data_IF_983136030348
#
_entry.id   IF_983136030348
#
_cell.length_a   1.000
_cell.length_b   1.000
_cell.length_c   1.000
_cell.angle_alpha   90.00
_cell.angle_beta   90.00
_cell.angle_gamma   90.00
#
_symmetry.space_group_name_H-M   'P 1'
#
loop_
_entity.id
_entity.type
_entity.pdbx_description
1 polymer ?
#
# COMPACT_ATOMS: atom_id res chain seq x y z
N UNK A 1 -36.05 -42.01 45.57
CA UNK A 1 -35.23 -41.48 44.18
C UNK A 1 -36.75 -40.65 43.82
N UNK A 2 -36.35 -39.37 43.09
CA UNK A 2 -35.39 -38.74 42.68
C UNK A 2 -35.68 -36.70 42.97
N UNK A 3 -35.44 -36.23 44.26
CA UNK A 3 -35.19 -35.14 44.20
C UNK A 3 -34.50 -34.50 44.21
N UNK A 4 -33.17 -35.06 43.82
CA UNK A 4 -31.84 -34.64 43.46
C UNK A 4 -31.54 -34.16 41.73
N UNK A 5 -32.18 -34.15 40.86
CA UNK A 5 -32.20 -33.76 39.99
C UNK A 5 -32.89 -32.75 39.57
N UNK A 6 -33.25 -31.87 40.31
CA UNK A 6 -34.02 -30.68 39.55
C UNK A 6 -33.29 -29.23 40.09
N UNK A 7 -32.26 -29.53 41.47
CA UNK A 7 -31.24 -28.75 42.12
C UNK A 7 -30.17 -28.64 41.33
N UNK A 8 -30.02 -29.35 39.67
CA UNK A 8 -28.45 -29.08 38.82
C UNK A 8 -28.42 -28.15 38.22
N UNK A 9 -30.05 -28.00 37.67
CA UNK A 9 -30.43 -27.05 36.17
C UNK A 9 -30.47 -25.65 36.70
N UNK A 10 -30.69 -25.68 37.98
CA UNK A 10 -30.59 -24.01 38.36
C UNK A 10 -29.31 -23.57 38.73
N UNK A 11 -28.41 -24.28 39.34
CA UNK A 11 -27.00 -23.58 39.24
C UNK A 11 -26.15 -23.42 37.85
N UNK A 12 -26.59 -23.79 36.98
CA UNK A 12 -25.72 -23.73 35.79
C UNK A 12 -26.24 -22.08 35.34
N UNK A 13 -27.34 -21.65 36.02
CA UNK A 13 -27.98 -19.88 35.50
C UNK A 13 -26.86 -19.13 36.73
N UNK A 14 -26.03 -19.55 36.80
CA UNK A 14 -25.29 -18.37 38.13
C UNK A 14 -24.03 -18.82 37.04
N UNK A 15 -23.21 -19.03 36.67
CA UNK A 15 -22.30 -18.08 35.97
C UNK A 15 -22.20 -16.99 36.04
N UNK A 16 -21.79 -15.69 36.77
CA UNK A 16 -21.12 -14.62 36.39
C UNK A 16 -20.55 -15.09 35.14
N UNK A 17 -21.26 -14.25 34.09
CA UNK A 17 -20.64 -13.73 32.72
C UNK A 17 -19.49 -12.80 33.35
N UNK A 18 -18.53 -13.40 32.40
CA UNK A 18 -16.97 -12.18 32.70
C UNK A 18 -18.02 -11.12 32.23
N UNK A 19 -18.21 -10.09 33.06
CA UNK A 19 -18.28 -8.82 32.31
C UNK A 19 -17.03 -8.90 32.16
N UNK A 20 -16.32 -8.79 30.91
CA UNK A 20 -14.87 -7.89 30.28
C UNK A 20 -15.00 -6.81 30.93
N UNK A 21 -14.66 -6.77 32.05
CA UNK A 21 -13.90 -5.33 32.19
C UNK A 21 -13.49 -4.73 30.95
N UNK A 22 -14.65 -3.91 30.36
CA UNK A 22 -14.40 -2.99 29.43
C UNK A 22 -13.13 -2.13 29.49
N UNK A 23 -11.78 -2.29 29.51
CA UNK A 23 -10.97 -0.98 30.18
C UNK A 23 -11.57 0.43 29.42
N UNK A 24 -12.26 0.97 29.67
CA UNK A 24 -12.83 2.13 29.28
C UNK A 24 -11.69 3.02 29.12
N UNK A 25 -11.08 2.87 27.70
CA UNK A 25 -10.08 3.97 26.98
C UNK A 25 -10.60 5.45 27.18
N UNK A 26 -10.18 6.20 28.54
CA UNK A 26 -10.26 7.44 28.50
C UNK A 26 -9.79 7.94 27.18
N UNK A 27 -10.14 8.46 26.48
CA UNK A 27 -9.66 9.27 24.98
C UNK A 27 -9.23 10.90 26.19
N UNK A 28 -7.37 10.58 25.51
CA UNK A 28 -7.12 12.32 25.91
C UNK A 28 -6.65 12.88 24.40
N UNK A 29 -6.81 13.87 24.56
CA UNK A 29 -6.47 14.68 23.67
C UNK A 29 -4.93 14.99 23.50
N UNK A 30 -4.26 15.04 22.10
CA UNK A 30 -2.70 14.86 22.21
C UNK A 30 -2.42 15.09 20.79
N UNK A 31 -1.20 15.47 20.67
CA UNK A 31 -0.66 15.68 19.20
C UNK A 31 -0.59 14.15 18.80
N UNK A 32 -0.85 14.02 16.97
CA UNK A 32 -0.59 12.75 15.91
C UNK A 32 0.23 13.51 15.27
N UNK A 33 1.55 12.71 15.35
CA UNK A 33 2.77 13.03 14.28
C UNK A 33 2.83 11.96 13.30
N UNK A 34 2.94 12.07 12.03
CA UNK A 34 3.30 10.98 11.01
C UNK A 34 4.34 11.00 10.15
N UNK A 35 5.30 10.54 10.23
CA UNK A 35 7.05 10.77 9.35
C UNK A 35 7.44 9.29 8.89
N UNK A 36 7.43 9.39 7.69
CA UNK A 36 7.98 7.96 7.33
C UNK A 36 10.43 8.50 6.45
N UNK A 37 10.86 8.03 6.48
CA UNK A 37 12.12 7.95 6.46
C UNK A 37 12.88 6.88 5.30
N UNK A 38 13.21 7.24 4.33
CA UNK A 38 13.93 6.14 3.24
C UNK A 38 15.10 6.28 3.59
N UNK A 39 16.03 5.29 3.33
CA UNK A 39 17.34 4.65 2.96
C UNK A 39 17.42 5.83 1.65
N UNK A 40 18.83 6.28 1.55
CA UNK A 40 19.11 6.95 0.08
C UNK A 40 18.31 7.93 -0.22
N UNK A 41 17.62 8.54 0.09
CA UNK A 41 16.63 9.56 -0.45
C UNK A 41 16.74 10.98 0.86
N UNK A 42 16.40 11.99 0.30
CA UNK A 42 15.76 13.00 1.13
C UNK A 42 14.64 12.97 2.13
N UNK A 43 14.03 14.02 2.43
CA UNK A 43 12.83 13.63 3.45
C UNK A 43 12.00 13.96 1.83
N UNK A 44 11.42 12.55 1.28
CA UNK A 44 10.61 12.88 -0.12
C UNK A 44 9.26 13.20 0.49
N UNK A 45 8.83 12.64 1.68
CA UNK A 45 7.42 12.67 2.00
C UNK A 45 7.32 13.75 3.46
N UNK A 46 5.89 14.35 3.46
CA UNK A 46 5.74 15.53 4.67
C UNK A 46 5.54 15.07 5.39
N UNK A 47 6.04 15.70 6.65
CA UNK A 47 5.75 14.96 8.48
C UNK A 47 4.65 15.80 8.51
N UNK A 48 3.46 14.88 8.90
CA UNK A 48 1.89 15.48 9.15
C UNK A 48 2.08 15.87 10.57
N UNK A 49 1.34 16.94 11.28
CA UNK A 49 1.56 17.22 12.97
C UNK A 49 -0.32 17.51 12.85
N UNK A 50 -1.19 16.64 13.46
CA UNK A 50 -2.63 17.16 13.94
C UNK A 50 -2.58 16.88 15.49
N UNK A 51 -3.63 17.56 15.54
CA UNK A 51 -4.50 17.29 16.88
C UNK A 51 -5.67 16.07 17.16
N UNK A 52 -5.39 15.16 18.17
CA UNK A 52 -6.55 14.11 17.52
C UNK A 52 -7.57 14.84 18.46
N UNK A 53 -8.82 14.05 18.01
CA UNK A 53 -10.25 14.31 18.58
C UNK A 53 -10.58 13.54 18.54
N UNK A 54 -12.07 13.76 20.00
CA UNK A 54 -13.05 12.53 20.26
C UNK A 54 -13.63 12.42 19.07
N UNK A 55 -14.29 10.98 19.39
CA UNK A 55 -15.31 10.27 18.48
C UNK A 55 -16.75 11.35 18.51
N UNK A 56 -16.86 11.72 19.35
CA UNK A 56 -18.34 12.77 19.70
C UNK A 56 -18.00 14.16 19.33
N UNK A 57 -16.75 14.75 18.72
CA UNK A 57 -16.07 16.10 18.89
C UNK A 57 -16.41 16.19 17.65
N UNK A 58 -17.99 17.48 17.54
CA UNK A 58 -18.11 18.11 15.90
C UNK A 58 -17.20 19.18 15.44
N UNK A 59 -16.08 18.63 15.50
CA UNK A 59 -14.82 19.38 14.78
C UNK A 59 -14.75 18.77 13.08
N UNK A 60 -14.30 19.79 12.50
CA UNK A 60 -14.72 19.34 11.16
C UNK A 60 -12.38 18.94 10.89
N UNK A 61 -12.49 17.76 10.23
CA UNK A 61 -10.82 17.52 10.24
C UNK A 61 -10.06 18.33 9.80
N UNK A 62 -10.34 19.17 8.62
CA UNK A 62 -9.23 20.17 8.31
C UNK A 62 -8.72 21.11 9.44
N UNK A 63 -9.66 21.70 10.49
CA UNK A 63 -9.43 22.38 11.89
C UNK A 63 -8.25 21.58 12.72
N UNK A 64 -8.35 20.21 12.32
CA UNK A 64 -7.12 19.28 13.35
C UNK A 64 -5.72 19.42 13.40
N UNK A 65 -5.36 20.53 11.95
CA UNK A 65 -4.12 20.32 11.38
C UNK A 65 -3.72 21.51 12.22
N UNK A 66 -1.98 21.23 12.42
CA UNK A 66 -1.46 21.90 12.97
C UNK A 66 -0.30 22.70 12.03
N UNK A 67 -0.18 23.67 12.05
CA UNK A 67 0.21 24.68 11.23
C UNK A 67 1.72 25.11 11.61
N UNK A 68 1.74 25.97 12.86
CA UNK A 68 2.71 26.75 13.67
C UNK A 68 3.49 25.77 14.41
N UNK A 69 3.73 24.73 14.69
CA UNK A 69 4.11 23.47 15.47
C UNK A 69 6.06 24.19 15.04
N UNK A 70 7.22 23.60 16.15
CA UNK A 70 8.17 23.81 15.55
C UNK A 70 8.24 22.02 15.55
N UNK A 71 8.54 21.58 14.62
CA UNK A 71 9.26 20.47 13.56
C UNK A 71 11.06 20.14 13.53
N UNK A 72 11.09 19.29 13.86
CA UNK A 72 12.80 18.78 13.93
C UNK A 72 13.24 17.27 13.80
N UNK A 73 13.97 16.96 12.92
CA UNK A 73 14.62 15.71 13.02
C UNK A 73 15.95 15.87 13.61
N UNK A 74 16.15 14.92 14.17
CA UNK A 74 16.99 14.98 15.17
C UNK A 74 18.12 13.30 15.06
N UNK A 75 19.76 13.21 14.34
CA UNK A 75 20.28 12.21 14.92
C UNK A 75 21.73 12.09 15.90
N UNK A 76 22.45 11.40 15.20
CA UNK A 76 23.55 11.75 16.24
C UNK A 76 24.15 12.95 16.11
N UNK A 77 24.55 13.52 14.42
CA UNK A 77 25.05 14.88 14.66
C UNK A 77 24.53 15.92 13.83
N UNK A 78 22.89 15.13 14.01
CA UNK A 78 21.81 16.42 12.81
C UNK A 78 20.78 16.66 13.45
N UNK A 79 20.83 17.87 13.45
CA UNK A 79 19.59 18.86 13.95
C UNK A 79 18.89 19.53 12.62
N UNK A 80 17.95 18.72 12.50
CA UNK A 80 17.31 20.04 11.20
C UNK A 80 15.64 20.26 11.55
N UNK A 81 15.68 21.74 11.54
CA UNK A 81 14.29 22.41 11.53
C UNK A 81 13.64 22.05 10.35
N UNK A 82 12.15 21.69 10.61
CA UNK A 82 10.93 21.28 9.48
C UNK A 82 10.45 23.10 8.81
N UNK A 83 10.10 23.22 7.94
CA UNK A 83 8.94 24.44 7.39
C UNK A 83 7.94 23.80 7.33
N UNK A 84 6.86 24.69 7.72
CA UNK A 84 5.41 24.21 7.75
C UNK A 84 4.95 24.29 5.81
N UNK A 85 4.26 23.49 5.36
CA UNK A 85 4.03 24.22 3.81
C UNK A 85 3.00 24.90 3.66
N UNK A 86 3.19 26.21 2.94
CA UNK A 86 2.48 27.38 2.62
C UNK A 86 1.39 26.68 1.80
N UNK A 87 0.07 26.96 2.20
CA UNK A 87 -1.30 26.46 1.90
C UNK A 87 -1.73 24.70 1.63
N UNK A 88 -0.88 24.12 2.81
CA UNK A 88 -1.50 22.60 3.34
C UNK A 88 -1.17 22.19 4.89
N UNK A 89 -2.04 22.73 5.24
CA UNK A 89 -2.42 22.51 6.79
C UNK A 89 -1.65 21.61 7.41
N UNK A 90 -0.79 21.22 8.63
CA UNK A 90 -0.08 20.15 9.05
C UNK A 90 0.92 19.67 8.64
N UNK A 91 1.09 20.36 7.30
CA UNK A 91 2.71 19.13 7.07
C UNK A 91 3.90 19.99 6.90
N UNK A 92 5.11 19.16 7.21
CA UNK A 92 6.60 20.08 7.42
C UNK A 92 7.36 19.73 6.55
N UNK A 93 8.18 20.18 5.62
CA UNK A 93 8.98 19.59 5.02
C UNK A 93 10.11 19.85 5.27
N UNK A 94 11.55 19.59 4.68
CA UNK A 94 12.89 19.69 4.77
C UNK A 94 13.67 20.94 3.98
N UNK A 95 13.96 22.19 4.06
CA UNK A 95 14.39 22.95 3.38
C UNK A 95 15.94 22.65 2.97
N UNK A 96 16.66 21.52 3.22
CA UNK A 96 17.89 20.89 2.95
C UNK A 96 17.50 19.56 1.97
N UNK A 97 18.68 19.51 1.48
CA UNK A 97 19.06 18.14 0.46
C UNK A 97 19.66 17.35 1.64
N UNK A 98 19.51 16.58 2.48
CA UNK A 98 20.21 16.16 3.64
C UNK A 98 19.78 14.56 3.13
N UNK A 99 20.72 13.73 3.03
CA UNK A 99 20.21 12.10 2.67
C UNK A 99 20.37 11.50 4.01
N UNK A 100 19.08 10.56 4.05
CA UNK A 100 18.67 9.62 5.12
C UNK A 100 20.09 8.60 4.77
N UNK A 101 20.29 8.04 5.75
CA UNK A 101 21.61 6.67 5.55
C UNK A 101 20.86 5.82 6.23
N UNK A 102 20.74 4.38 5.71
CA UNK A 102 20.83 3.11 6.19
C UNK A 102 21.24 2.82 7.20
N UNK A 103 20.56 2.16 8.61
CA UNK A 103 21.23 1.93 10.18
C UNK A 103 21.14 2.97 10.65
N UNK A 104 21.06 4.31 10.63
CA UNK A 104 21.06 5.14 10.85
C UNK A 104 19.86 5.30 11.79
N UNK A 105 19.95 5.79 13.35
CA UNK A 105 18.48 6.14 13.93
C UNK A 105 18.05 7.77 13.78
N UNK A 106 17.02 8.04 13.64
CA UNK A 106 16.50 8.86 13.71
C UNK A 106 15.12 9.60 14.77
N UNK A 107 15.04 10.67 15.28
CA UNK A 107 14.04 10.65 15.96
C UNK A 107 13.47 12.31 15.65
N UNK A 108 12.02 12.24 15.20
CA UNK A 108 11.05 13.28 14.90
C UNK A 108 10.96 13.57 16.30
N UNK A 109 10.97 15.18 16.49
CA UNK A 109 10.72 15.72 17.50
C UNK A 109 9.89 17.07 16.85
N UNK A 110 8.40 17.47 17.69
CA UNK A 110 7.41 18.31 17.79
C UNK A 110 7.14 18.98 18.97
N UNK A 111 7.21 20.08 18.95
CA UNK A 111 6.49 20.91 20.03
C UNK A 111 5.35 22.26 19.49
N UNK A 112 4.52 21.84 20.43
CA UNK A 112 3.50 22.93 20.21
C UNK A 112 2.68 22.95 21.36
N UNK A 113 2.40 24.53 21.47
CA UNK A 113 1.56 24.83 22.87
C UNK A 113 2.10 24.30 23.93
N UNK A 114 3.68 23.97 24.30
CA UNK A 114 4.37 23.88 25.57
C UNK A 114 4.03 22.06 25.25
N UNK A 115 3.10 21.50 24.76
CA UNK A 115 3.10 19.79 24.63
C UNK A 115 5.03 19.70 23.83
N UNK A 116 5.07 18.41 23.76
CA UNK A 116 6.26 17.86 23.35
C UNK A 116 6.23 16.40 23.04
N UNK A 117 6.17 15.91 21.82
CA UNK A 117 6.04 14.58 21.58
C UNK A 117 7.12 14.26 20.32
N UNK A 118 7.24 13.05 20.31
CA UNK A 118 8.64 12.64 20.10
C UNK A 118 8.61 10.91 19.27
N UNK A 119 9.14 10.82 18.38
CA UNK A 119 9.02 9.45 17.64
C UNK A 119 10.17 8.92 17.21
N UNK A 120 10.96 7.69 17.48
CA UNK A 120 12.26 7.22 16.76
C UNK A 120 12.06 5.87 16.12
N UNK A 121 12.88 6.02 14.77
CA UNK A 121 13.05 4.80 14.13
C UNK A 121 14.33 4.74 13.78
N UNK A 122 14.90 3.26 13.23
CA UNK A 122 16.41 3.07 12.96
C UNK A 122 15.61 2.70 11.61
N UNK A 123 16.81 3.23 10.62
CA UNK A 123 16.41 2.69 8.97
C UNK A 123 17.25 1.83 8.72
N UNK A 124 16.42 0.46 8.49
CA UNK A 124 16.89 -0.77 7.51
C UNK A 124 18.42 -0.81 6.77
N UNK A 125 19.02 -2.03 7.24
CA UNK A 125 20.41 -1.37 6.10
C UNK A 125 19.71 -1.68 4.68
N UNK A 126 20.27 -2.93 3.99
CA UNK A 126 19.07 -2.95 2.49
C UNK A 126 18.26 -3.79 2.26
N UNK A 127 17.87 -3.70 1.56
CA UNK A 127 16.87 -5.01 0.72
C UNK A 127 17.61 -5.40 -0.19
N UNK A 128 17.75 -6.96 -0.16
CA UNK A 128 18.62 -7.62 -1.39
C UNK A 128 17.25 -8.43 -2.10
N UNK A 129 17.00 -8.06 -3.46
CA UNK A 129 16.08 -9.03 -3.86
C UNK A 129 16.74 -9.71 -5.39
N UNK A 130 15.98 -11.14 -5.57
CA UNK A 130 16.50 -11.81 -6.68
C UNK A 130 15.06 -12.19 -7.39
N UNK A 131 15.61 -12.28 -9.01
CA UNK A 131 14.34 -13.00 -9.60
C UNK A 131 14.81 -14.38 -9.76
N UNK A 132 14.29 -15.09 -9.19
CA UNK A 132 14.22 -16.61 -9.24
C UNK A 132 14.18 -17.49 -10.69
N UNK A 133 14.97 -18.12 -10.72
CA UNK A 133 15.18 -19.18 -12.06
C UNK A 133 13.82 -19.84 -12.44
N UNK A 134 13.62 -19.87 -13.72
CA UNK A 134 12.80 -19.98 -14.43
C UNK A 134 12.29 -21.29 -13.89
N UNK A 135 10.80 -21.39 -13.64
CA UNK A 135 9.90 -22.48 -13.54
C UNK A 135 8.66 -22.74 -13.73
N UNK A 136 8.39 -24.21 -13.52
CA UNK A 136 6.79 -24.53 -13.88
C UNK A 136 5.67 -24.18 -12.91
N UNK A 137 4.37 -23.71 -13.58
CA UNK A 137 3.52 -23.81 -12.74
C UNK A 137 2.20 -24.87 -12.96
N UNK A 138 1.88 -25.43 -12.51
CA UNK A 138 0.92 -26.82 -12.85
C UNK A 138 -0.56 -26.34 -12.19
N UNK A 139 -1.29 -26.21 -13.49
CA UNK A 139 -2.83 -25.97 -13.16
C UNK A 139 -3.51 -26.74 -13.71
N UNK A 140 -4.53 -27.82 -13.47
CA UNK A 140 -5.33 -28.66 -13.97
C UNK A 140 -5.13 -29.34 -15.29
N UNK A 141 -3.60 -30.06 -14.75
CA UNK A 141 -3.07 -31.13 -15.76
C UNK A 141 -2.68 -30.03 -16.86
N UNK A 142 -2.32 -29.19 -16.60
CA UNK A 142 -1.40 -28.11 -17.74
C UNK A 142 0.11 -27.84 -16.89
N UNK A 143 0.68 -27.85 -18.01
CA UNK A 143 1.84 -27.17 -17.01
C UNK A 143 1.94 -25.47 -17.85
N UNK A 144 2.88 -24.46 -16.97
CA UNK A 144 2.81 -23.28 -17.62
C UNK A 144 4.41 -22.40 -17.24
N UNK A 145 4.95 -22.00 -18.40
CA UNK A 145 6.34 -21.55 -17.77
C UNK A 145 6.13 -20.20 -17.24
N UNK A 146 6.95 -20.13 -15.85
CA UNK A 146 7.26 -18.80 -15.12
C UNK A 146 8.00 -18.52 -15.43
N UNK A 147 8.72 -17.57 -15.82
CA UNK A 147 9.81 -16.65 -16.04
C UNK A 147 10.30 -16.09 -15.37
N UNK A 148 11.82 -15.95 -15.42
CA UNK A 148 12.89 -14.87 -14.56
C UNK A 148 12.12 -14.02 -14.98
N UNK A 149 12.70 -12.50 -14.82
CA UNK A 149 12.96 -10.91 -15.38
C UNK A 149 13.96 -10.60 -14.67
N UNK A 150 14.44 -9.75 -15.73
CA UNK A 150 15.35 -8.33 -15.54
C UNK A 150 15.13 -7.23 -14.18
N UNK A 151 15.45 -7.63 -12.86
CA UNK A 151 15.21 -6.49 -11.87
C UNK A 151 16.72 -5.34 -11.67
N UNK A 152 17.32 -5.66 -12.83
CA UNK A 152 18.24 -4.53 -12.53
C UNK A 152 18.03 -3.35 -13.87
N UNK A 153 17.12 -3.05 -14.15
CA UNK A 153 16.54 -2.28 -15.00
C UNK A 153 16.50 -0.68 -14.63
N UNK A 154 16.63 -0.18 -13.35
CA UNK A 154 16.22 0.62 -12.62
C UNK A 154 16.76 1.32 -11.82
N UNK A 155 17.08 2.93 -11.27
CA UNK A 155 17.75 3.30 -10.71
C UNK A 155 17.07 4.90 -10.23
N UNK A 156 17.33 5.25 -9.35
CA UNK A 156 16.48 6.55 -8.91
C UNK A 156 17.81 7.58 -9.37
N UNK A 157 17.31 8.52 -9.83
CA UNK A 157 18.11 9.55 -10.07
C UNK A 157 17.69 10.66 -10.26
N UNK A 158 17.98 11.56 -9.09
CA UNK A 158 17.09 12.82 -9.04
C UNK A 158 17.42 14.08 -9.92
N UNK A 159 18.82 14.04 -10.51
CA UNK A 159 19.19 14.73 -11.66
C UNK A 159 18.47 14.88 -12.98
N UNK A 160 17.80 13.57 -13.17
CA UNK A 160 16.75 13.05 -14.25
C UNK A 160 15.66 13.81 -14.13
N UNK A 161 14.91 14.65 -15.09
CA UNK A 161 13.40 14.96 -14.55
C UNK A 161 12.70 13.94 -14.90
N UNK A 162 12.91 13.25 -14.79
CA UNK A 162 11.57 12.33 -14.00
C UNK A 162 12.25 10.96 -12.76
N UNK A 163 12.73 11.69 -12.08
CA UNK A 163 13.45 11.18 -10.88
C UNK A 163 14.19 9.88 -11.01
N UNK A 164 14.32 9.62 -11.85
CA UNK A 164 14.97 8.11 -12.48
C UNK A 164 15.46 7.69 -13.82
N UNK A 165 16.03 6.84 -13.84
CA UNK A 165 16.77 6.44 -15.02
C UNK A 165 16.64 4.66 -15.70
N UNK A 166 16.10 4.44 -16.54
CA UNK A 166 16.18 3.04 -17.11
C UNK A 166 17.90 2.47 -16.96
N UNK A 167 18.09 1.81 -16.60
CA UNK A 167 19.54 0.73 -16.60
C UNK A 167 19.57 -0.34 -17.71
N UNK A 168 18.34 -0.92 -18.07
CA UNK A 168 18.73 -2.25 -18.42
C UNK A 168 17.37 -2.92 -19.64
N UNK A 169 17.42 -3.51 -19.66
CA UNK A 169 16.30 -4.19 -20.47
C UNK A 169 14.57 -4.35 -19.23
N UNK A 170 13.83 -3.79 -20.01
CA UNK A 170 12.29 -4.02 -19.34
C UNK A 170 11.55 -5.24 -19.63
N UNK A 171 11.54 -6.44 -18.68
CA UNK A 171 10.92 -7.62 -19.54
C UNK A 171 9.46 -7.10 -19.59
N UNK A 172 8.85 -7.73 -20.55
CA UNK A 172 7.04 -7.88 -21.02
C UNK A 172 6.73 -9.75 -20.13
N UNK A 173 5.45 -9.35 -19.35
CA UNK A 173 5.00 -10.67 -19.08
C UNK A 173 3.51 -10.45 -19.23
N UNK A 174 2.67 -11.08 -19.85
CA UNK A 174 1.37 -11.26 -20.01
C UNK A 174 0.50 -11.47 -18.88
N UNK A 175 -0.08 -10.81 -18.57
CA UNK A 175 -1.46 -11.06 -17.58
C UNK A 175 -3.00 -11.89 -18.51
N UNK A 176 -2.85 -13.22 -18.53
CA UNK A 176 -4.38 -13.37 -18.63
C UNK A 176 -5.01 -13.70 -17.62
N UNK A 177 -6.53 -13.46 -18.34
CA UNK A 177 -7.64 -13.84 -17.18
C UNK A 177 -8.18 -15.09 -17.10
N UNK A 178 -8.95 -15.70 -15.75
CA UNK A 178 -9.96 -16.71 -15.58
C UNK A 178 -8.69 -17.74 -15.35
N UNK A 179 -9.48 -19.19 -14.72
CA UNK A 179 -9.14 -20.36 -14.41
C UNK A 179 -7.73 -20.19 -13.93
N UNK A 180 -6.53 -21.13 -14.10
CA UNK A 180 -5.18 -20.77 -13.50
C UNK A 180 -4.80 -19.28 -12.90
N UNK A 181 -5.27 -18.57 -13.83
CA UNK A 181 -4.37 -16.82 -13.54
C UNK A 181 -5.40 -16.15 -12.96
N UNK A 182 -6.73 -16.07 -12.32
CA UNK A 182 -7.01 -15.13 -11.94
C UNK A 182 -8.21 -15.64 -10.89
N UNK A 183 -8.04 -16.72 -10.49
CA UNK A 183 -8.99 -17.36 -9.53
C UNK A 183 -8.73 -16.89 -7.92
N UNK A 184 -6.95 -16.88 -7.62
CA UNK A 184 -7.03 -16.90 -6.07
C UNK A 184 -5.23 -16.68 -5.88
N UNK A 185 -5.39 -16.22 -4.80
CA UNK A 185 -3.56 -16.17 -3.84
C UNK A 185 -2.65 -16.87 -4.61
N UNK A 186 -3.73 -18.33 -5.01
CA UNK A 186 -2.37 -19.21 -5.53
C UNK A 186 -2.29 -19.37 -7.21
N UNK A 187 -3.12 -18.19 -7.66
CA UNK A 187 -2.63 -17.95 -9.49
C UNK A 187 -1.85 -18.36 -9.95
N UNK A 188 -1.53 -18.71 -10.95
CA UNK A 188 -0.02 -18.37 -11.85
C UNK A 188 0.54 -17.29 -11.65
N UNK A 189 1.90 -17.33 -11.22
CA UNK A 189 2.43 -16.37 -10.65
C UNK A 189 2.84 -16.00 -12.36
N UNK A 190 3.31 -14.50 -12.57
CA UNK A 190 3.90 -14.12 -13.81
C UNK A 190 5.27 -13.99 -13.96
N UNK A 191 5.67 -13.63 -12.57
CA UNK A 191 7.05 -14.01 -12.37
C UNK A 191 7.04 -14.03 -10.68
N UNK A 192 8.61 -15.10 -10.12
CA UNK A 192 8.74 -14.47 -8.81
C UNK A 192 10.23 -14.06 -8.53
N UNK A 193 10.07 -13.13 -7.10
CA UNK A 193 10.95 -12.46 -6.28
C UNK A 193 11.42 -13.41 -5.17
N UNK A 194 12.87 -13.80 -5.15
CA UNK A 194 13.22 -13.81 -3.66
C UNK A 194 13.97 -12.24 -3.04
N UNK A 195 14.31 -12.35 -1.60
CA UNK A 195 14.21 -11.57 -0.85
C UNK A 195 15.06 -12.11 0.01
N UNK A 196 15.97 -11.39 0.82
CA UNK A 196 16.43 -11.45 2.51
C UNK A 196 15.43 -11.44 3.41
N UNK A 197 14.32 -12.79 3.61
CA UNK A 197 13.19 -12.35 4.35
C UNK A 197 13.75 -12.64 6.35
N UNK A 198 15.02 -13.20 6.56
CA UNK A 198 15.57 -13.46 7.74
C UNK A 198 15.53 -12.20 8.41
N UNK A 199 16.23 -10.73 7.60
CA UNK A 199 16.75 -9.63 8.15
C UNK A 199 15.48 -9.03 8.60
N UNK A 200 14.11 -9.15 7.89
CA UNK A 200 13.01 -7.80 7.91
C UNK A 200 11.67 -9.02 8.26
N UNK A 201 10.58 -8.11 9.33
CA UNK A 201 9.80 -9.06 9.61
C UNK A 201 8.56 -8.61 8.43
N UNK A 202 8.32 -7.74 8.29
CA UNK A 202 7.48 -7.52 6.35
C UNK A 202 8.61 -6.52 5.38
N UNK A 203 8.18 -6.79 4.66
CA UNK A 203 8.52 -6.26 3.32
C UNK A 203 7.06 -5.47 2.57
N UNK A 204 6.94 -4.43 2.39
CA UNK A 204 6.24 -4.00 1.89
C UNK A 204 6.39 -3.81 -0.19
N UNK A 205 5.39 -4.57 -0.56
CA UNK A 205 5.84 -4.38 -1.85
C UNK A 205 4.46 -3.23 -2.78
N UNK A 206 5.02 -2.05 -3.42
CA UNK A 206 4.13 -1.62 -3.99
C UNK A 206 4.46 -1.64 -5.11
N UNK A 207 3.34 -1.64 -6.65
CA UNK A 207 3.21 -1.63 -7.43
C UNK A 207 2.86 -0.52 -7.81
N UNK A 208 3.65 0.78 -8.90
CA UNK A 208 2.57 2.17 -9.00
C UNK A 208 2.59 1.54 -11.08
N UNK A 209 1.65 1.83 -11.31
CA UNK A 209 1.32 1.79 -12.79
C UNK A 209 1.65 3.71 -13.28
N UNK A 210 2.81 3.09 -13.87
CA UNK A 210 3.09 4.49 -14.89
C UNK A 210 2.06 5.26 -15.91
N UNK A 211 1.39 4.61 -16.19
CA UNK A 211 0.49 4.99 -17.25
C UNK A 211 -1.14 4.36 -16.98
N UNK A 212 -1.74 4.80 -15.74
CA UNK A 212 -2.79 4.06 -15.39
C UNK A 212 -3.68 5.15 -15.71
N UNK A 213 -3.53 6.55 -15.65
CA UNK A 213 -4.07 7.63 -16.31
C UNK A 213 -4.23 7.83 -17.69
N UNK A 214 -3.93 6.52 -18.45
CA UNK A 214 -4.20 6.59 -20.09
C UNK A 214 -5.88 6.34 -20.25
N UNK A 215 -6.10 7.15 -20.95
CA UNK A 215 -7.75 7.32 -21.27
C UNK A 215 -7.71 7.26 -22.93
N UNK A 216 -9.03 6.05 -23.40
CA UNK A 216 -8.87 6.46 -24.81
C UNK A 216 -10.46 5.69 -24.69
N UNK A 217 -11.27 5.47 -26.00
CA UNK A 217 -12.51 5.22 -26.00
C UNK A 217 -12.80 3.67 -25.62
N UNK A 218 -14.03 3.61 -25.25
CA UNK A 218 -14.58 2.09 -24.94
C UNK A 218 -14.80 1.29 -25.93
N UNK A 219 -13.94 -0.25 -25.82
CA UNK A 219 -13.66 -0.99 -26.78
C UNK A 219 -15.17 -1.46 -27.24
N UNK A 220 -15.23 -1.94 -28.84
CA UNK A 220 -16.59 -2.61 -29.67
C UNK A 220 -15.73 -3.11 -29.94
N UNK A 221 -16.96 -4.17 -29.87
CA UNK A 221 -17.18 -5.19 -31.14
C UNK A 221 -17.31 -4.82 -32.77
N UNK A 222 -15.79 -4.67 -32.93
CA UNK A 222 -16.01 -4.49 -34.96
C UNK A 222 -16.20 -6.00 -35.75
N UNK A 223 -17.77 -5.77 -35.88
CA UNK A 223 -18.67 -6.52 -36.75
C UNK A 223 -17.85 -6.72 -38.08
N UNK A 224 -17.69 -5.66 -38.58
CA UNK A 224 -17.43 -5.68 -39.93
C UNK A 224 -16.08 -5.43 -40.76
N UNK A 225 -15.27 -5.44 -38.93
CA UNK A 225 -13.51 -5.13 -39.02
C UNK A 225 -12.82 -4.11 -39.93
N UNK A 226 -13.73 -2.98 -40.31
CA UNK A 226 -13.12 -1.72 -40.72
C UNK A 226 -12.33 -1.03 -39.88
N UNK A 227 -12.42 -1.40 -38.45
CA UNK A 227 -11.09 -0.77 -37.86
C UNK A 227 -11.92 0.63 -36.94
N UNK A 228 -13.11 0.68 -37.16
CA UNK A 228 -14.20 1.88 -36.34
C UNK A 228 -15.33 1.58 -36.29
N UNK A 229 -16.11 2.37 -35.01
CA UNK A 229 -17.61 1.91 -34.21
C UNK A 229 -18.72 2.07 -35.21
N UNK A 230 -19.38 1.44 -35.68
CA UNK A 230 -20.56 1.61 -36.26
C UNK A 230 -22.29 1.71 -35.88
N UNK A 231 -23.21 2.66 -36.13
CA UNK A 231 -24.43 2.44 -35.68
C UNK A 231 -24.89 0.83 -35.29
N UNK A 232 -25.17 -0.24 -34.73
CA UNK A 232 -25.43 -0.97 -34.56
C UNK A 232 -24.36 -2.05 -34.03
N UNK A 233 -23.31 -1.36 -33.64
CA UNK A 233 -22.39 -2.45 -32.83
C UNK A 233 -22.48 -2.53 -31.65
N UNK A 234 -22.07 -3.53 -30.60
CA UNK A 234 -22.08 -3.12 -29.35
C UNK A 234 -20.98 -2.51 -28.96
N UNK A 235 -20.80 -1.87 -27.92
CA UNK A 235 -19.37 -1.74 -27.39
C UNK A 235 -19.68 -1.90 -25.90
N UNK A 236 -18.57 -2.22 -25.03
CA UNK A 236 -18.39 -2.54 -23.86
C UNK A 236 -19.00 -1.01 -22.64
N UNK A 237 -19.75 -0.87 -22.33
CA UNK A 237 -20.21 0.55 -21.48
C UNK A 237 -19.43 0.56 -20.15
N UNK A 238 -18.29 0.85 -19.78
CA UNK A 238 -17.55 0.71 -18.78
C UNK A 238 -18.22 1.31 -17.82
N UNK A 239 -18.36 2.55 -18.05
CA UNK A 239 -19.21 3.67 -16.62
C UNK A 239 -20.64 3.85 -17.08
N UNK A 240 -21.16 2.76 -17.99
CA UNK A 240 -22.79 2.62 -17.76
C UNK A 240 -23.30 3.84 -18.08
N UNK A 241 -23.24 4.61 -18.86
CA UNK A 241 -23.60 5.61 -19.58
C UNK A 241 -24.72 5.83 -20.51
N UNK A 242 -24.37 4.61 -21.61
CA UNK A 242 -25.53 4.30 -22.58
C UNK A 242 -23.95 5.03 -23.68
N UNK A 243 -23.37 5.86 -23.75
CA UNK A 243 -22.69 6.35 -24.60
C UNK A 243 -21.06 5.89 -25.00
N UNK A 244 -20.87 5.46 -25.94
CA UNK A 244 -18.97 5.11 -26.35
C UNK A 244 -18.41 6.48 -25.92
N UNK A 245 -17.62 6.02 -24.74
CA UNK A 245 -17.09 7.56 -24.31
C UNK A 245 -15.47 7.36 -24.02
N UNK A 246 -15.15 8.08 -23.62
CA UNK A 246 -13.52 7.58 -22.34
C UNK A 246 -13.43 7.06 -21.48
N UNK A 247 -12.29 6.27 -21.20
CA UNK A 247 -12.43 5.49 -20.11
C UNK A 247 -10.89 5.25 -19.78
N UNK A 248 -10.24 4.57 -18.63
CA UNK A 248 -8.96 4.22 -18.29
C UNK A 248 -9.16 2.80 -18.98
N UNK A 249 -8.16 2.70 -20.16
CA UNK A 249 -7.42 2.20 -21.03
C UNK A 249 -7.15 1.21 -20.61
N UNK A 250 -5.49 1.25 -19.83
CA UNK A 250 -4.77 0.53 -18.75
C UNK A 250 -5.52 -0.26 -17.55
N UNK A 251 -6.80 -0.23 -17.14
CA UNK A 251 -7.75 -0.76 -15.96
C UNK A 251 -7.61 -2.03 -16.58
N UNK A 252 -7.29 -2.65 -15.50
CA UNK A 252 -7.63 -4.63 -15.86
C UNK A 252 -8.98 -4.80 -15.43
N UNK A 253 -10.07 -4.49 -16.05
CA UNK A 253 -11.30 -4.73 -16.30
C UNK A 253 -11.61 -6.34 -15.85
N UNK A 254 -12.39 -6.84 -15.05
CA UNK A 254 -12.62 -8.03 -14.19
C UNK A 254 -13.47 -8.02 -14.05
N UNK A 255 -15.21 -8.18 -14.27
CA UNK A 255 -16.54 -7.98 -13.61
C UNK A 255 -16.64 -9.58 -12.95
N UNK A 256 -15.97 -10.41 -13.17
CA UNK A 256 -16.04 -11.83 -12.32
C UNK A 256 -15.98 -11.73 -10.48
N UNK A 257 -17.35 -12.20 -10.20
CA UNK A 257 -17.10 -12.28 -8.78
C UNK A 257 -15.68 -12.73 -8.02
N UNK A 258 -14.68 -13.31 -8.56
CA UNK A 258 -13.70 -13.61 -7.29
C UNK A 258 -12.64 -12.96 -7.39
N UNK A 259 -12.56 -11.69 -8.94
CA UNK A 259 -11.71 -10.57 -8.60
C UNK A 259 -11.93 -9.59 -7.61
N UNK A 260 -13.92 -9.12 -7.86
CA UNK A 260 -14.60 -8.32 -6.67
C UNK A 260 -14.37 -9.13 -5.11
N UNK A 261 -14.13 -10.43 -4.98
CA UNK A 261 -13.53 -10.39 -3.89
C UNK A 261 -12.10 -10.50 -3.20
N UNK A 262 -11.30 -10.46 -4.25
CA UNK A 262 -9.87 -10.40 -3.96
C UNK A 262 -9.18 -9.13 -3.69
N UNK A 263 -10.16 -8.30 -4.58
CA UNK A 263 -9.44 -6.78 -4.89
C UNK A 263 -10.53 -5.58 -4.69
N UNK A 264 -11.90 -6.14 -4.07
CA UNK A 264 -12.37 -5.04 -4.03
C UNK A 264 -13.17 -4.78 -5.37
N UNK A 265 -14.79 -3.78 -5.40
CA UNK A 265 -15.01 -3.31 -6.15
C UNK A 265 -14.46 -1.95 -7.05
N UNK A 266 -14.40 -1.55 -8.05
CA UNK A 266 -13.78 -0.17 -8.71
C UNK A 266 -14.05 0.98 -8.02
N UNK A 267 -13.66 1.90 -7.62
CA UNK A 267 -14.24 3.30 -7.05
C UNK A 267 -14.45 3.60 -8.38
N UNK A 268 -15.42 4.69 -8.26
CA UNK A 268 -15.57 5.62 -9.86
C UNK A 268 -15.73 7.22 -9.50
N UNK A 269 -15.34 7.96 -10.26
CA UNK A 269 -15.37 9.45 -10.41
C UNK A 269 -16.61 9.73 -10.69
N UNK A 270 -16.87 11.21 -10.83
CA UNK A 270 -17.51 11.96 -10.82
C UNK A 270 -18.49 11.70 -12.40
N UNK A 271 -17.96 11.37 -13.25
CA UNK A 271 -18.52 10.57 -14.75
C UNK A 271 -18.66 9.19 -14.57
N UNK A 272 -18.44 8.70 -13.36
CA UNK A 272 -18.87 6.90 -13.30
C UNK A 272 -17.62 5.95 -13.66
N UNK A 273 -16.67 6.90 -13.96
CA UNK A 273 -15.27 5.91 -14.85
C UNK A 273 -14.83 5.52 -13.86
N UNK A 274 -14.88 4.19 -13.73
CA UNK A 274 -14.14 3.16 -12.93
C UNK A 274 -12.85 3.18 -12.92
N UNK A 275 -12.04 2.78 -11.50
CA UNK A 275 -10.69 2.97 -11.02
C UNK A 275 -10.13 2.20 -10.48
N UNK A 276 -8.88 2.20 -9.88
CA UNK A 276 -8.11 1.74 -8.81
C UNK A 276 -7.16 2.41 -8.25
N UNK A 277 -6.97 2.52 -7.09
CA UNK A 277 -5.99 3.22 -6.00
C UNK A 277 -4.70 2.81 -7.17
N UNK A 278 -3.98 4.12 -6.88
CA UNK A 278 -2.34 3.23 -7.58
C UNK A 278 -1.69 4.73 -6.93
N UNK A 279 -0.62 4.62 -6.38
CA UNK A 279 0.07 3.23 -6.06
C UNK A 279 -1.03 1.99 -5.23
N UNK A 280 -0.73 0.83 -5.34
CA UNK A 280 -1.16 -0.45 -4.19
C UNK A 280 -0.01 -1.12 -3.57
N UNK A 281 -0.33 -1.51 -2.35
CA UNK A 281 0.85 -2.28 -1.83
C UNK A 281 0.29 -3.09 -1.22
N UNK A 282 1.48 -4.35 -0.86
CA UNK A 282 1.17 -5.66 -0.31
C UNK A 282 1.87 -5.59 0.71
N UNK A 283 1.37 -6.29 1.54
CA UNK A 283 2.66 -6.58 3.15
C UNK A 283 2.75 -7.97 2.70
N UNK A 284 4.06 -8.36 2.61
CA UNK A 284 4.70 -10.13 2.69
C UNK A 284 5.63 -10.59 4.22
N UNK A 285 5.51 -11.66 4.18
CA UNK A 285 6.39 -12.17 5.23
C UNK A 285 7.43 -13.13 5.01
N UNK A 286 7.17 -13.90 3.74
CA UNK A 286 8.17 -15.10 3.27
C UNK A 286 8.38 -14.46 1.61
N UNK A 287 9.70 -15.22 1.40
CA UNK A 287 10.45 -15.14 -0.23
C UNK A 287 10.17 -17.39 -0.39
N UNK A 288 10.62 -17.12 -1.64
CA UNK A 288 10.10 -15.90 -3.00
C UNK A 288 8.55 -15.51 -2.83
N UNK A 289 7.97 -14.59 -3.11
CA UNK A 289 6.53 -13.80 -3.50
C UNK A 289 6.61 -14.22 -4.99
N UNK A 290 5.62 -15.28 -5.24
CA UNK A 290 4.46 -15.22 -6.40
C UNK A 290 4.25 -14.06 -7.03
N UNK A 291 4.24 -13.19 -7.70
CA UNK A 291 4.00 -12.15 -8.25
C UNK A 291 2.95 -12.43 -9.32
N UNK A 292 1.78 -12.36 -8.90
CA UNK A 292 0.93 -12.50 -10.03
C UNK A 292 -0.29 -11.35 -9.81
N UNK A 293 -1.45 -11.95 -10.36
CA UNK A 293 -2.47 -10.54 -10.94
C UNK A 293 -2.98 -9.84 -9.79
N UNK A 294 -2.51 -10.55 -8.50
CA UNK A 294 -3.21 -9.70 -7.05
C UNK A 294 -2.10 -8.36 -7.27
N UNK A 295 -1.27 -8.28 -7.83
CA UNK A 295 -0.15 -6.95 -7.68
C UNK A 295 -0.30 -6.19 -8.71
N UNK A 296 -1.03 -6.46 -9.87
CA UNK A 296 -1.06 -5.35 -11.16
C UNK A 296 -3.24 -4.91 -11.33
N UNK A 297 -3.47 -3.91 -10.87
CA UNK A 297 -4.78 -3.49 -11.43
C UNK A 297 -4.54 -2.77 -12.74
N UNK A 298 -3.27 -2.69 -13.04
CA UNK A 298 -3.64 -1.73 -14.58
C UNK A 298 -1.88 -2.73 -15.70
N UNK A 299 -2.90 -2.63 -16.87
CA UNK A 299 -1.35 -2.95 -17.87
C UNK A 299 -0.75 -1.44 -18.08
N UNK A 300 0.32 -1.92 -18.90
CA UNK A 300 1.35 -0.93 -18.96
C UNK A 300 2.77 -1.21 -18.45
N UNK A 301 3.77 -0.17 -18.34
CA UNK A 301 4.77 -0.09 -17.09
C UNK A 301 4.73 0.04 -15.60
N UNK A 302 4.67 -0.93 -14.82
CA UNK A 302 4.92 -0.74 -13.57
C UNK A 302 6.50 -0.24 -13.20
N UNK A 303 6.31 0.55 -12.05
CA UNK A 303 7.19 0.64 -11.31
C UNK A 303 7.52 -0.24 -9.96
N UNK A 304 7.78 -1.53 -9.61
CA UNK A 304 7.86 -2.39 -9.00
C UNK A 304 8.64 -2.10 -7.88
N UNK A 305 8.40 -1.61 -6.65
CA UNK A 305 9.29 -1.23 -5.13
C UNK A 305 9.06 -1.98 -3.82
N UNK A 306 10.26 -2.78 -3.86
CA UNK A 306 10.29 -3.83 -2.27
C UNK A 306 10.64 -2.90 -1.31
N UNK A 307 10.09 -2.67 -0.16
CA UNK A 307 10.14 -1.93 1.07
C UNK A 307 10.54 -2.57 2.04
N UNK A 308 11.97 -2.72 2.59
CA UNK A 308 12.42 -3.52 3.92
C UNK A 308 12.04 -2.66 4.81
N UNK A 309 11.02 -2.67 5.85
CA UNK A 309 10.18 -1.85 6.84
C UNK A 309 10.83 -1.57 8.07
N UNK A 310 10.87 -0.69 9.32
CA UNK A 310 11.40 -0.93 10.37
C UNK A 310 10.51 -1.41 11.09
N UNK A 311 10.87 -1.43 12.44
CA UNK A 311 10.50 -2.36 13.77
C UNK A 311 9.00 -2.08 13.79
N UNK A 312 8.71 -0.45 14.07
CA UNK A 312 7.88 0.72 13.97
C UNK A 312 6.54 0.02 13.44
N UNK A 313 7.14 0.21 11.62
CA UNK A 313 6.18 0.14 11.19
C UNK A 313 5.24 -1.04 11.10
N UNK A 314 5.67 -2.30 11.60
CA UNK A 314 5.48 -3.47 11.80
C UNK A 314 4.45 -3.65 12.74
N UNK A 315 4.71 -3.24 13.90
CA UNK A 315 4.44 -2.86 15.31
C UNK A 315 3.03 -2.82 15.17
N UNK A 316 3.36 -0.91 14.65
CA UNK A 316 1.60 -0.30 14.32
C UNK A 316 0.63 -1.19 13.10
N UNK A 317 0.99 -1.62 12.12
CA UNK A 317 0.64 -2.40 11.31
C UNK A 317 -0.49 -3.48 11.97
N UNK A 318 0.38 -4.25 12.42
CA UNK A 318 -0.15 -5.19 13.24
C UNK A 318 -2.07 -5.35 14.16
N UNK A 319 -1.70 -4.27 14.47
CA UNK A 319 -2.73 -3.41 15.44
C UNK A 319 -3.97 -2.85 14.68
N UNK A 320 -3.61 -2.83 13.35
CA UNK A 320 -5.05 -2.42 12.09
C UNK A 320 -6.12 -3.05 12.70
N UNK A 321 -7.14 -2.61 12.51
CA UNK A 321 -8.07 -3.33 12.82
C UNK A 321 -8.62 -4.34 11.42
N UNK A 322 -8.48 -4.23 10.10
CA UNK A 322 -8.36 -4.83 9.10
C UNK A 322 -8.01 -5.83 8.71
N UNK A 323 -6.49 -6.30 9.56
CA UNK A 323 -5.62 -7.44 10.46
C UNK A 323 -6.23 -7.76 11.19
N UNK A 324 -6.10 -7.60 12.54
CA UNK A 324 -6.46 -7.84 13.85
C UNK A 324 -7.37 -6.59 14.55
N UNK A 325 -8.47 -7.03 14.86
CA UNK A 325 -9.48 -6.55 15.91
C UNK A 325 -9.41 -6.42 16.91
N UNK A 326 -8.26 -6.98 17.13
CA UNK A 326 -8.12 -7.79 18.75
C UNK A 326 -6.82 -6.90 20.03
N UNK A 327 -6.07 -6.38 18.93
CA UNK A 327 -4.56 -5.56 18.68
C UNK A 327 -4.81 -4.13 18.52
N UNK A 328 -4.63 -3.17 19.10
CA UNK A 328 -4.44 -1.85 18.82
C UNK A 328 -3.32 -1.21 18.33
N UNK A 329 -2.78 -0.42 17.27
CA UNK A 329 -2.19 0.05 16.71
C UNK A 329 -0.74 0.28 17.31
N UNK A 330 0.41 -0.21 17.64
CA UNK A 330 1.66 0.56 18.81
C UNK A 330 1.86 1.70 17.92
N UNK A 331 1.83 2.81 18.26
CA UNK A 331 2.12 3.92 18.32
C UNK A 331 3.68 4.07 18.96
N UNK A 332 4.51 4.24 17.81
CA UNK A 332 6.61 4.86 18.73
C UNK A 332 6.53 6.16 19.24
N UNK A 333 5.42 7.36 19.12
CA UNK A 333 5.24 8.35 19.33
C UNK A 333 4.90 8.70 20.64
N UNK A 334 5.78 8.98 21.52
CA UNK A 334 6.21 9.50 22.92
C UNK A 334 5.20 10.28 23.38
N UNK A 335 4.35 10.69 23.92
CA UNK A 335 3.66 11.80 24.54
C UNK A 335 2.72 11.81 23.64
N UNK A 336 2.45 11.30 22.64
CA UNK A 336 1.16 11.34 21.94
C UNK A 336 1.11 10.33 21.36
N UNK A 337 0.22 10.29 19.54
CA UNK A 337 -0.32 9.16 18.71
C UNK A 337 0.59 9.17 17.50
N UNK A 338 0.40 8.50 16.56
CA UNK A 338 0.57 8.76 15.60
C UNK A 338 1.67 7.34 15.04
N UNK A 339 2.69 7.67 13.89
CA UNK A 339 4.09 6.36 13.60
C UNK A 339 5.05 7.45 12.71
N UNK A 340 6.28 7.08 13.87
CA UNK A 340 7.71 7.53 12.78
C UNK A 340 8.36 6.37 12.23
N UNK A 341 8.17 6.13 11.04
CA UNK A 341 8.57 4.61 10.67
C UNK A 341 9.73 5.25 9.52
N UNK A 342 10.38 3.82 9.03
CA UNK A 342 11.37 3.81 7.82
C UNK A 342 11.44 2.95 7.30
N UNK A 343 12.39 3.11 6.00
CA UNK A 343 11.96 1.93 5.08
C UNK A 343 13.87 1.89 4.35
N UNK A 344 14.00 0.69 3.88
CA UNK A 344 15.28 0.89 2.77
C UNK A 344 14.52 -0.14 1.87
N UNK A 345 14.76 0.66 0.36
CA UNK A 345 13.64 0.06 -0.80
C UNK A 345 15.19 -0.48 -1.94
N UNK A 346 14.61 -1.21 -2.96
CA UNK A 346 15.03 -1.68 -4.26
C UNK A 346 13.79 -1.63 -5.04
N UNK A 347 14.27 -0.81 -6.35
CA UNK A 347 12.91 -1.30 -7.73
C UNK A 347 13.42 -1.56 -8.90
N UNK A 348 12.26 -2.18 -9.37
CA UNK A 348 12.82 -2.29 -11.14
C UNK A 348 11.74 -1.95 -11.78
N UNK A 349 11.27 -1.78 -12.86
CA UNK A 349 10.50 -1.82 -14.10
C UNK A 349 10.40 -3.47 -14.94
N UNK A 350 8.68 -3.21 -15.02
CA UNK A 350 8.77 -4.78 -15.24
C UNK A 350 7.49 -3.85 -16.64
N UNK A 351 7.07 -5.00 -17.61
CA UNK A 351 5.59 -4.14 -18.54
C UNK A 351 4.68 -5.40 -18.34
N UNK A 352 2.95 -5.08 -18.09
CA UNK A 352 2.26 -5.99 -17.95
C UNK A 352 1.45 -5.72 -18.94
N UNK A 353 1.81 -6.80 -19.98
CA UNK A 353 0.99 -6.80 -21.42
C UNK A 353 -0.59 -7.46 -21.57
N UNK A 354 -1.31 -7.47 -21.99
CA UNK A 354 -2.34 -8.03 -22.75
C UNK A 354 -2.39 -9.69 -23.38
N UNK A 355 -3.11 -10.41 -23.06
CA UNK A 355 -2.59 -11.89 -24.66
C UNK A 355 -3.03 -11.02 -25.53
N UNK A 356 -2.32 -11.34 -26.29
CA UNK A 356 -2.46 -10.98 -27.98
C UNK A 356 -3.99 -11.80 -28.36
N UNK A 357 -4.96 -11.19 -28.73
CA UNK A 357 -6.13 -11.92 -29.70
C UNK A 357 -5.80 -13.07 -30.45
#
# INVERSE_FOLDING_TARGET
MKIKTLFLIILSLLLPGCMVDDETFDYQEKLAVWAHFQANMPLVDTVFVSRSAEISESTPAESLWVSDAEVRVLGDTLDLLLSAVPGIPGRYVMGSDHIFISGETYTISVTHNGESVSGTTTIPEEISIESTPPSVYYCRGQEYDVPSINIDNFVIDMSNPFGFRITGAIDTVILRQGNCFTESFASYPLYKIDFNEDDYQTIRIISFALEADSMDLEPFNDINSNGSWDTGESFEDWNDNGIRDSVYINLIYDTTGNYARWKGGYYRDQNNVPYKLNPWPWNVGAAPINMSWLFYDYYGLHLMTFQATDQAFFNYFQGLPEFNSYVLPSSNVDGGYGLVSSSSSRSFLVYIARPKE
#
